data_IF_802762845152
#
_entry.id   IF_802762845152
#
_cell.length_a   1.000
_cell.length_b   1.000
_cell.length_c   1.000
_cell.angle_alpha   90.00
_cell.angle_beta   90.00
_cell.angle_gamma   90.00
#
_symmetry.space_group_name_H-M   'P 1'
#
loop_
_entity.id
_entity.type
_entity.pdbx_description
1 polymer ?
#
# COMPACT_ATOMS: atom_id res chain seq x y z
N UNK A 1 11.60 20.49 9.57
CA UNK A 1 10.23 21.00 9.07
C UNK A 1 9.76 22.58 9.38
N UNK A 2 9.61 22.69 10.91
CA UNK A 2 9.13 23.49 11.84
C UNK A 2 9.95 24.63 11.82
N UNK A 3 10.97 24.21 12.51
CA UNK A 3 12.27 25.55 11.84
C UNK A 3 12.23 26.16 10.58
N UNK A 4 12.28 25.62 9.33
CA UNK A 4 12.04 25.73 8.28
C UNK A 4 10.97 26.69 7.58
N UNK A 5 10.11 25.87 8.06
CA UNK A 5 8.13 27.22 8.15
C UNK A 5 8.32 28.26 8.81
N UNK A 6 9.13 28.03 9.82
CA UNK A 6 9.17 29.62 10.77
C UNK A 6 10.07 30.82 9.97
N UNK A 7 11.22 30.42 9.48
CA UNK A 7 12.22 31.10 9.07
C UNK A 7 11.42 31.76 7.30
N UNK A 8 10.90 31.02 6.72
CA UNK A 8 9.97 31.31 5.46
C UNK A 8 8.98 32.16 5.72
N UNK A 9 8.12 31.66 6.20
CA UNK A 9 6.92 32.49 6.76
C UNK A 9 7.08 33.73 7.93
N UNK A 10 8.32 33.73 8.30
CA UNK A 10 8.83 35.24 8.50
C UNK A 10 10.06 35.97 8.26
N UNK A 11 9.86 35.38 6.41
CA UNK A 11 10.63 36.76 6.08
C UNK A 11 10.02 36.32 4.34
N UNK A 12 10.14 35.75 3.41
CA UNK A 12 10.02 35.85 2.36
C UNK A 12 8.08 35.39 1.81
N UNK A 13 7.84 34.58 2.52
CA UNK A 13 5.96 34.24 2.55
C UNK A 13 5.30 34.56 3.60
N UNK A 14 5.82 36.14 4.37
CA UNK A 14 4.95 36.63 5.00
C UNK A 14 3.87 37.01 4.99
N UNK A 15 2.87 37.41 3.19
CA UNK A 15 2.23 37.50 3.53
C UNK A 15 0.96 36.43 2.90
N UNK A 16 1.35 34.63 3.21
CA UNK A 16 0.68 33.80 2.99
C UNK A 16 1.05 32.94 4.24
N UNK A 17 1.72 33.80 5.63
CA UNK A 17 1.56 33.09 6.45
C UNK A 17 0.75 32.67 7.56
N UNK A 18 0.24 31.33 8.29
CA UNK A 18 -0.92 30.86 8.74
C UNK A 18 -1.42 31.65 9.54
N UNK A 19 -3.03 31.95 9.79
CA UNK A 19 -3.24 33.02 10.89
C UNK A 19 -4.21 32.17 11.43
N UNK A 20 -4.61 32.38 13.02
CA UNK A 20 -5.79 32.08 13.32
C UNK A 20 -6.91 32.46 13.16
N UNK A 21 -7.44 34.07 12.65
CA UNK A 21 -8.40 34.69 12.05
C UNK A 21 -8.95 33.97 10.84
N UNK A 22 -8.24 33.32 9.92
CA UNK A 22 -8.53 32.66 8.82
C UNK A 22 -9.21 31.20 8.95
N UNK A 23 -9.00 30.63 10.30
CA UNK A 23 -9.40 29.32 10.91
C UNK A 23 -10.97 29.05 10.86
N UNK A 24 -11.89 28.40 9.46
CA UNK A 24 -13.20 28.14 9.75
C UNK A 24 -13.59 27.26 10.20
N UNK A 25 -14.42 26.59 11.48
CA UNK A 25 -15.16 25.75 12.04
C UNK A 25 -15.31 24.56 10.54
N UNK A 26 -16.04 25.17 9.78
CA UNK A 26 -16.62 23.82 8.93
C UNK A 26 -15.18 23.86 7.79
N UNK A 27 -14.24 24.20 7.73
CA UNK A 27 -12.73 23.82 7.38
C UNK A 27 -12.32 22.68 8.30
N UNK A 28 -12.28 23.22 9.48
CA UNK A 28 -11.61 22.11 10.34
C UNK A 28 -12.48 21.02 10.46
N UNK A 29 -13.85 20.57 10.51
CA UNK A 29 -14.69 19.59 9.87
C UNK A 29 -14.35 19.40 8.72
N UNK A 30 -14.39 19.80 7.46
CA UNK A 30 -13.62 18.63 6.52
C UNK A 30 -12.55 18.25 6.40
N UNK A 31 -11.29 19.00 6.77
CA UNK A 31 -10.02 18.26 7.37
C UNK A 31 -9.75 17.23 7.93
N UNK A 32 -10.42 17.17 9.42
CA UNK A 32 -10.86 16.35 10.01
C UNK A 32 -11.43 14.91 9.90
N UNK A 33 -12.91 15.05 8.59
CA UNK A 33 -13.30 13.88 8.19
C UNK A 33 -12.57 13.08 7.34
N UNK A 34 -11.66 14.58 6.49
CA UNK A 34 -10.29 13.39 5.53
C UNK A 34 -9.46 12.96 6.07
N UNK A 35 -8.83 13.43 7.12
CA UNK A 35 -8.07 13.04 7.91
C UNK A 35 -8.22 11.97 8.96
N UNK A 36 -9.68 11.49 9.42
CA UNK A 36 -10.03 10.00 9.78
C UNK A 36 -10.03 9.32 8.79
N UNK A 37 -10.21 9.53 7.84
CA UNK A 37 -10.56 8.26 6.46
C UNK A 37 -8.76 8.11 6.07
N UNK A 38 -7.98 9.14 6.26
CA UNK A 38 -6.76 8.54 5.93
C UNK A 38 -6.18 7.70 7.26
N UNK A 39 -6.54 8.71 8.40
CA UNK A 39 -5.49 7.85 9.67
C UNK A 39 -6.24 6.48 9.79
N UNK A 40 -7.35 6.30 9.54
CA UNK A 40 -8.03 4.88 9.42
C UNK A 40 -7.40 4.19 8.68
N UNK A 41 -6.88 4.06 7.35
CA UNK A 41 -6.01 3.52 6.43
C UNK A 41 -4.81 3.04 6.88
N UNK A 42 -4.19 4.59 7.18
CA UNK A 42 -2.86 3.89 7.70
C UNK A 42 -2.95 3.21 8.95
N UNK A 43 -3.74 3.17 10.24
CA UNK A 43 -3.89 2.52 11.77
C UNK A 43 -4.40 1.15 10.82
N UNK A 44 -4.92 0.39 10.01
CA UNK A 44 -5.09 -0.81 9.18
C UNK A 44 -3.86 -1.67 8.76
N UNK A 45 -3.47 -0.58 8.00
CA UNK A 45 -1.75 -0.98 7.32
C UNK A 45 -0.95 -1.56 8.47
N UNK A 46 -0.64 -0.69 9.81
CA UNK A 46 -0.21 -0.60 10.76
C UNK A 46 -0.22 -1.86 11.83
N UNK A 47 -1.58 -1.68 12.26
CA UNK A 47 -2.24 -3.13 12.79
C UNK A 47 -2.11 -4.64 11.84
N UNK A 48 -2.61 -4.31 10.43
CA UNK A 48 -2.45 -5.90 9.68
C UNK A 48 -0.43 -6.10 9.94
N UNK A 49 0.16 -5.46 9.56
CA UNK A 49 1.36 -5.84 9.40
C UNK A 49 2.21 -6.23 10.96
N UNK A 50 1.62 -5.53 11.96
CA UNK A 50 1.81 -6.05 13.40
C UNK A 50 1.39 -7.44 13.61
N UNK A 51 0.19 -7.85 13.18
CA UNK A 51 -0.81 -8.79 13.51
C UNK A 51 -0.08 -9.98 12.75
N UNK A 52 0.31 -9.70 11.88
CA UNK A 52 1.15 -10.93 10.82
C UNK A 52 2.10 -11.55 12.10
N UNK A 53 3.14 -10.55 12.29
CA UNK A 53 3.97 -11.13 13.57
C UNK A 53 3.50 -12.37 14.33
N UNK A 54 2.37 -11.52 14.75
CA UNK A 54 1.83 -11.95 16.28
C UNK A 54 1.31 -13.41 16.05
N UNK A 55 0.65 -13.37 14.49
CA UNK A 55 -0.19 -14.26 14.07
C UNK A 55 0.71 -15.84 13.78
N UNK A 56 1.97 -15.08 12.88
CA UNK A 56 2.74 -16.28 12.80
C UNK A 56 4.00 -17.00 13.92
N UNK A 57 3.98 -15.80 15.35
CA UNK A 57 4.74 -16.30 16.31
C UNK A 57 3.74 -17.39 16.90
N UNK A 58 2.64 -17.55 17.51
CA UNK A 58 1.46 -18.12 18.07
C UNK A 58 1.24 -18.92 16.93
N UNK A 59 1.02 -19.47 15.87
CA UNK A 59 0.81 -20.52 14.73
C UNK A 59 1.91 -21.39 14.68
N UNK A 60 3.63 -21.07 15.03
CA UNK A 60 4.49 -21.77 14.42
C UNK A 60 6.28 -21.15 14.84
N UNK A 61 5.90 -19.92 16.29
CA UNK A 61 6.69 -19.84 16.71
C UNK A 61 7.54 -18.72 16.45
N UNK A 62 8.55 -18.00 17.30
CA UNK A 62 9.88 -17.00 17.22
C UNK A 62 10.54 -17.51 15.77
N UNK A 63 10.81 -18.51 15.29
CA UNK A 63 11.56 -18.84 14.16
C UNK A 63 11.42 -18.69 12.89
N UNK A 64 9.66 -19.01 12.70
CA UNK A 64 9.27 -18.47 11.52
C UNK A 64 8.87 -17.22 11.08
N UNK A 65 8.53 -16.02 12.15
CA UNK A 65 8.76 -14.86 12.17
C UNK A 65 9.90 -14.20 11.90
N UNK A 66 11.55 -14.80 11.97
CA UNK A 66 12.37 -14.48 11.57
C UNK A 66 12.34 -14.41 10.47
N UNK A 67 12.39 -16.11 9.71
CA UNK A 67 12.03 -16.53 8.09
C UNK A 67 11.25 -15.64 7.09
N UNK A 68 9.85 -15.11 7.99
CA UNK A 68 8.88 -14.34 7.62
C UNK A 68 9.36 -12.54 7.08
N UNK A 69 10.15 -12.13 7.95
CA UNK A 69 11.04 -10.78 8.81
C UNK A 69 11.70 -10.83 7.55
N UNK A 70 13.05 -11.73 7.43
CA UNK A 70 13.91 -11.63 6.65
C UNK A 70 13.65 -12.24 4.59
N UNK A 71 12.61 -13.13 4.53
CA UNK A 71 11.82 -12.81 3.41
C UNK A 71 11.37 -11.48 3.05
N UNK A 72 10.62 -11.28 3.68
CA UNK A 72 9.92 -9.86 3.35
C UNK A 72 10.78 -8.57 3.18
N UNK A 73 11.32 -8.38 4.03
CA UNK A 73 12.68 -7.49 3.99
C UNK A 73 13.25 -7.65 2.37
N UNK A 74 13.84 -8.58 2.23
CA UNK A 74 14.15 -8.79 1.40
C UNK A 74 13.74 -8.57 -0.12
N UNK A 75 12.15 -9.53 0.02
CA UNK A 75 11.91 -9.26 -1.55
C UNK A 75 10.69 -7.83 -1.66
N UNK A 76 10.20 -7.26 -0.49
CA UNK A 76 10.02 -5.73 -0.80
C UNK A 76 11.15 -4.79 -0.48
N UNK A 77 12.11 -4.82 -0.90
CA UNK A 77 13.77 -3.84 -1.35
C UNK A 77 12.84 -3.18 -2.75
N UNK A 78 12.07 -4.39 -3.87
CA UNK A 78 11.76 -3.72 -4.72
C UNK A 78 10.54 -2.76 -4.57
N UNK A 79 9.56 -2.81 -4.00
CA UNK A 79 8.41 -1.99 -3.75
C UNK A 79 8.77 -0.25 -3.39
N UNK A 80 10.19 -0.28 -3.09
CA UNK A 80 10.68 1.03 -2.84
C UNK A 80 10.91 2.05 -3.96
N UNK A 81 11.24 1.47 -5.41
CA UNK A 81 11.31 1.80 -6.13
C UNK A 81 10.12 2.58 -6.68
N UNK A 82 9.00 1.86 -6.77
CA UNK A 82 7.62 1.76 -7.04
C UNK A 82 7.05 2.87 -5.64
N UNK A 83 7.42 3.33 -4.69
CA UNK A 83 7.06 4.18 -3.88
C UNK A 83 7.53 5.22 -4.55
N UNK A 84 8.71 5.27 -4.82
CA UNK A 84 9.86 6.58 -4.96
C UNK A 84 8.89 7.56 -6.19
N UNK A 85 8.72 6.19 -7.49
CA UNK A 85 7.64 6.71 -8.55
C UNK A 85 6.66 7.06 -8.14
N UNK A 86 6.04 6.87 -7.12
CA UNK A 86 4.26 7.23 -6.97
C UNK A 86 4.08 8.66 -6.57
N UNK A 87 5.22 8.76 -5.27
CA UNK A 87 4.95 10.08 -4.57
C UNK A 87 4.76 10.73 -5.47
N UNK A 88 5.34 11.93 -6.16
CA UNK A 88 4.89 12.80 -7.50
C UNK A 88 3.66 12.48 -7.90
N UNK A 89 3.60 11.48 -8.49
CA UNK A 89 2.22 11.05 -9.41
C UNK A 89 1.16 11.05 -8.77
N UNK A 90 1.32 11.15 -6.94
CA UNK A 90 -0.15 11.53 -6.64
C UNK A 90 -0.64 12.93 -6.69
N UNK A 91 -0.16 14.35 -6.58
CA UNK A 91 -0.52 15.23 -6.59
C UNK A 91 -0.40 15.52 -8.42
N UNK A 92 0.21 14.93 -9.18
CA UNK A 92 -0.27 15.03 -10.37
C UNK A 92 -1.51 14.69 -11.14
N UNK A 93 -1.86 13.21 -10.41
CA UNK A 93 -3.28 12.91 -10.89
C UNK A 93 -4.35 13.53 -9.81
N UNK A 94 -3.96 14.63 -9.24
CA UNK A 94 -5.01 15.35 -8.79
C UNK A 94 -5.19 16.70 -9.49
N UNK A 95 -4.01 17.27 -9.87
CA UNK A 95 -3.92 18.14 -10.69
C UNK A 95 -4.82 17.91 -12.37
N UNK A 96 -4.39 16.68 -12.98
CA UNK A 96 -5.24 16.31 -14.06
C UNK A 96 -6.29 15.90 -13.77
N UNK A 97 -7.07 15.30 -12.86
CA UNK A 97 -8.06 14.76 -12.67
C UNK A 97 -8.93 16.38 -12.27
N UNK A 98 -8.71 17.27 -11.76
CA UNK A 98 -9.25 18.53 -11.95
C UNK A 98 -9.43 19.56 -13.27
N UNK A 99 -8.51 19.32 -13.69
CA UNK A 99 -8.51 19.57 -15.23
C UNK A 99 -8.84 18.70 -16.49
N UNK A 100 -9.63 18.15 -16.03
CA UNK A 100 -10.71 17.14 -16.75
C UNK A 100 -9.34 16.01 -17.80
N UNK A 101 -8.34 16.12 -17.61
CA UNK A 101 -7.37 15.52 -18.25
C UNK A 101 -7.52 13.62 -18.12
N UNK A 102 -8.48 13.49 -18.74
CA UNK A 102 -8.47 11.78 -18.49
C UNK A 102 -7.46 11.63 -19.40
N UNK A 103 -7.15 12.13 -20.92
CA UNK A 103 -5.86 11.45 -21.90
C UNK A 103 -5.21 11.32 -21.16
N UNK A 104 -4.60 12.14 -20.19
CA UNK A 104 -3.12 12.22 -19.54
C UNK A 104 -2.87 11.21 -18.21
N UNK A 105 -3.92 11.19 -17.96
CA UNK A 105 -4.34 9.74 -16.36
C UNK A 105 -4.59 8.39 -17.18
N UNK A 106 -5.00 8.46 -18.48
CA UNK A 106 -4.87 6.60 -19.25
C UNK A 106 -3.64 6.91 -19.50
N UNK A 107 -2.37 7.78 -19.97
CA UNK A 107 -1.09 7.37 -20.58
C UNK A 107 -0.39 7.05 -19.12
N UNK A 108 -0.69 7.44 -18.07
CA UNK A 108 0.41 7.45 -16.94
C UNK A 108 -0.08 6.30 -16.51
N UNK A 109 -1.28 5.68 -16.58
CA UNK A 109 -1.62 4.17 -15.96
C UNK A 109 -1.12 3.61 -16.93
N UNK A 110 -1.42 3.61 -17.82
CA UNK A 110 -0.47 2.24 -18.99
C UNK A 110 0.43 2.31 -18.75
N UNK A 111 1.47 3.42 -18.31
CA UNK A 111 3.06 3.18 -18.16
C UNK A 111 3.06 2.51 -16.61
N UNK A 112 2.37 3.01 -15.96
CA UNK A 112 2.17 2.36 -14.69
C UNK A 112 2.09 0.64 -14.64
N UNK A 113 0.78 0.25 -15.49
CA UNK A 113 0.91 -1.27 -15.73
C UNK A 113 1.97 -1.89 -16.32
N UNK A 114 2.83 -0.94 -16.94
CA UNK A 114 4.03 -1.56 -17.70
C UNK A 114 5.10 -1.62 -16.99
N UNK A 115 5.22 -0.60 -15.79
CA UNK A 115 6.46 -0.25 -14.63
C UNK A 115 5.95 -1.46 -14.01
N UNK A 116 5.04 -1.71 -13.41
CA UNK A 116 4.66 -3.25 -12.56
C UNK A 116 4.65 -4.80 -13.29
N UNK A 117 4.44 -4.64 -14.14
CA UNK A 117 5.06 -5.87 -15.45
C UNK A 117 6.53 -6.40 -15.22
N UNK A 118 7.32 -4.78 -15.34
CA UNK A 118 8.50 -5.10 -15.33
C UNK A 118 9.28 -5.49 -13.32
N UNK A 119 8.77 -4.87 -12.86
CA UNK A 119 8.66 -5.19 -11.57
C UNK A 119 8.58 -6.49 -10.72
N UNK A 120 7.32 -7.19 -11.55
CA UNK A 120 6.93 -8.41 -11.42
C UNK A 120 8.37 -9.42 -11.82
N UNK A 121 8.94 -9.04 -13.49
CA UNK A 121 10.08 -10.03 -13.38
C UNK A 121 11.01 -9.76 -13.05
N UNK A 122 11.31 -8.49 -11.82
CA UNK A 122 12.26 -8.37 -10.73
C UNK A 122 12.15 -9.26 -9.80
N UNK A 123 11.20 -9.60 -9.23
CA UNK A 123 10.40 -10.12 -7.98
C UNK A 123 10.64 -11.49 -8.52
N UNK A 124 10.12 -12.50 -9.93
CA UNK A 124 10.83 -13.10 -10.12
C UNK A 124 12.01 -13.39 -10.17
N UNK A 125 12.72 -12.71 -10.62
CA UNK A 125 14.32 -13.04 -10.49
C UNK A 125 14.97 -13.22 -9.05
N UNK A 126 14.13 -12.29 -8.00
CA UNK A 126 14.62 -12.29 -6.48
C UNK A 126 14.56 -13.52 -5.66
N UNK A 127 13.61 -14.37 -6.51
CA UNK A 127 12.73 -15.47 -5.58
C UNK A 127 13.89 -16.63 -6.19
N UNK A 128 13.97 -16.77 -7.52
CA UNK A 128 15.31 -17.58 -7.91
C UNK A 128 16.45 -17.40 -7.41
N UNK A 129 17.18 -16.39 -7.20
CA UNK A 129 18.56 -15.74 -6.83
C UNK A 129 17.87 -15.86 -5.18
N UNK A 130 17.28 -16.24 -4.11
CA UNK A 130 16.98 -16.11 -3.59
C UNK A 130 17.83 -17.13 -2.46
N UNK A 131 18.34 -18.51 -2.69
CA UNK A 131 18.73 -19.29 -1.67
C UNK A 131 20.23 -18.60 -1.78
N UNK A 132 20.79 -17.98 -2.60
CA UNK A 132 22.23 -17.61 -3.06
C UNK A 132 22.26 -16.34 -2.08
N UNK A 133 21.22 -15.15 -2.31
CA UNK A 133 21.26 -14.29 -1.53
C UNK A 133 21.63 -14.58 -0.20
N UNK A 134 20.52 -15.37 0.66
CA UNK A 134 20.35 -15.54 2.07
C UNK A 134 21.41 -16.29 2.58
N UNK A 135 22.25 -17.17 1.87
CA UNK A 135 23.85 -17.80 2.37
C UNK A 135 24.45 -16.90 2.38
N UNK A 136 24.77 -15.61 1.65
CA UNK A 136 25.53 -14.59 1.62
C UNK A 136 25.38 -13.53 2.84
N UNK A 137 24.00 -13.48 3.03
CA UNK A 137 23.54 -12.43 3.91
C UNK A 137 23.70 -12.80 5.11
N UNK A 138 23.07 -13.85 5.54
CA UNK A 138 22.81 -14.25 6.80
C UNK A 138 23.23 -15.85 7.27
N UNK A 139 24.20 -16.41 6.31
CA UNK A 139 24.84 -17.58 6.67
C UNK A 139 23.99 -18.66 7.03
N UNK A 140 24.46 -19.26 8.01
CA UNK A 140 23.45 -20.59 8.45
C UNK A 140 22.88 -20.40 9.98
N UNK A 141 22.90 -19.00 9.91
CA UNK A 141 22.09 -18.17 11.43
C UNK A 141 20.59 -18.19 11.11
N UNK A 142 20.00 -18.53 9.75
CA UNK A 142 18.55 -18.51 10.20
C UNK A 142 18.09 -19.50 8.79
N UNK A 143 17.63 -20.53 9.03
CA UNK A 143 16.32 -20.73 7.46
C UNK A 143 15.54 -20.29 6.75
N UNK A 144 15.82 -20.01 5.63
CA UNK A 144 14.24 -19.39 5.08
C UNK A 144 13.97 -20.19 3.93
N UNK A 145 12.45 -21.03 4.40
CA UNK A 145 12.24 -21.34 3.13
C UNK A 145 11.87 -21.13 1.99
N UNK A 146 11.94 -21.52 0.72
CA UNK A 146 11.74 -21.02 -0.57
C UNK A 146 10.42 -20.78 -0.80
N UNK A 147 9.65 -21.50 -0.21
CA UNK A 147 7.94 -21.51 -0.23
C UNK A 147 7.55 -20.16 0.27
N UNK A 148 8.00 -19.60 1.38
CA UNK A 148 8.07 -18.68 2.30
C UNK A 148 7.98 -17.29 1.59
N UNK A 149 9.78 -17.76 0.64
CA UNK A 149 9.55 -16.51 -0.35
C UNK A 149 8.78 -16.63 -2.17
N UNK A 150 8.52 -17.48 -2.24
CA UNK A 150 7.51 -17.43 -2.91
C UNK A 150 5.98 -16.51 -2.76
N UNK A 151 5.54 -17.12 -1.38
CA UNK A 151 4.73 -16.62 -0.69
C UNK A 151 4.50 -14.88 -0.85
N UNK A 152 5.79 -14.48 -0.05
CA UNK A 152 5.86 -13.30 0.08
C UNK A 152 6.19 -12.51 -1.57
N UNK A 153 6.43 -12.89 -2.38
CA UNK A 153 6.69 -12.87 -3.68
C UNK A 153 5.34 -12.58 -4.59
N UNK A 154 4.73 -13.28 -4.52
CA UNK A 154 3.16 -13.06 -4.79
C UNK A 154 2.45 -12.21 -3.92
N UNK A 155 2.52 -12.18 -2.83
CA UNK A 155 1.79 -11.30 -2.20
C UNK A 155 2.60 -9.99 -2.51
N UNK A 156 3.92 -9.53 -2.48
CA UNK A 156 4.12 -8.10 -3.40
C UNK A 156 4.11 -7.72 -4.69
N UNK A 157 3.68 -8.80 -5.84
CA UNK A 157 3.41 -8.35 -6.96
C UNK A 157 1.75 -7.95 -6.78
N UNK A 158 0.86 -8.78 -5.86
CA UNK A 158 -0.73 -7.97 -5.70
C UNK A 158 -0.60 -6.91 -5.14
N UNK A 159 0.31 -6.70 -4.08
CA UNK A 159 0.50 -5.49 -3.41
C UNK A 159 1.21 -4.03 -4.34
N UNK A 160 1.73 -4.95 -4.68
CA UNK A 160 2.54 -3.27 -5.47
C UNK A 160 1.55 -3.02 -6.71
N UNK A 161 0.63 -3.50 -7.42
CA UNK A 161 -0.15 -3.30 -8.25
C UNK A 161 -1.57 -2.29 -7.17
N UNK A 162 -1.58 -2.84 -5.98
CA UNK A 162 -2.38 -1.99 -5.10
C UNK A 162 -2.14 -0.84 -4.80
N UNK A 163 -0.54 -0.56 -4.97
CA UNK A 163 -0.15 0.54 -4.28
C UNK A 163 -0.42 2.07 -5.60
N UNK A 164 -0.41 1.03 -7.03
CA UNK A 164 -0.57 1.91 -7.89
C UNK A 164 -2.05 2.20 -8.23
N UNK A 165 -2.86 1.76 -7.50
CA UNK A 165 -4.35 1.79 -7.79
C UNK A 165 -4.77 2.75 -6.95
N UNK A 166 -4.25 2.65 -5.67
CA UNK A 166 -4.47 3.44 -4.60
C UNK A 166 -3.88 4.71 -4.66
N UNK A 167 -2.47 5.24 -5.03
CA UNK A 167 -2.29 6.54 -5.59
C UNK A 167 -2.72 6.97 -6.32
N UNK A 168 -3.96 6.87 -7.54
CA UNK A 168 -4.85 7.28 -8.27
C UNK A 168 -5.79 7.46 -8.08
N UNK A 169 -6.36 6.48 -6.95
CA UNK A 169 -7.74 6.75 -5.95
C UNK A 169 -7.19 8.14 -5.38
N UNK A 170 -6.27 7.92 -4.54
CA UNK A 170 -6.19 8.93 -3.51
C UNK A 170 -6.17 10.44 -4.24
N UNK A 171 -5.25 10.24 -5.05
CA UNK A 171 -5.24 11.64 -6.22
C UNK A 171 -6.32 12.26 -6.52
N UNK A 172 -7.45 11.14 -6.97
CA UNK A 172 -9.15 11.84 -7.17
C UNK A 172 -9.50 11.90 -6.40
N UNK A 173 -9.27 11.90 -4.91
CA UNK A 173 -9.86 11.68 -3.70
C UNK A 173 -11.36 10.98 -3.67
N UNK A 174 -11.31 9.78 -4.13
CA UNK A 174 -11.99 9.19 -4.25
C UNK A 174 -11.66 8.06 -2.89
N UNK A 175 -11.85 7.90 -1.87
CA UNK A 175 -11.23 7.41 -1.04
C UNK A 175 -12.77 6.19 0.16
N UNK A 176 -13.32 6.99 -0.11
CA UNK A 176 -14.31 6.32 0.58
C UNK A 176 -14.48 4.71 0.83
N UNK A 177 -14.72 4.12 -0.95
CA UNK A 177 -14.49 2.58 -0.91
C UNK A 177 -13.56 2.23 -0.35
N UNK A 178 -12.21 2.31 -0.55
CA UNK A 178 -11.07 2.01 -0.22
C UNK A 178 -11.19 2.46 1.47
N UNK A 179 -11.49 3.23 2.35
CA UNK A 179 -11.75 2.67 3.40
C UNK A 179 -12.55 1.60 3.87
N UNK A 180 -13.35 1.69 3.30
CA UNK A 180 -14.86 0.15 3.63
C UNK A 180 -14.35 -1.19 3.39
N UNK A 181 -13.59 -1.72 2.33
CA UNK A 181 -12.89 -2.70 1.74
C UNK A 181 -11.69 -2.59 2.84
N UNK A 182 -10.98 -1.55 2.63
CA UNK A 182 -9.83 -2.07 3.94
C UNK A 182 -10.17 -2.29 5.11
N UNK A 183 -11.28 -1.78 5.92
CA UNK A 183 -11.78 -1.88 7.20
C UNK A 183 -12.23 -3.61 7.13
N UNK A 184 -13.30 -3.80 6.41
CA UNK A 184 -13.28 -5.33 5.77
C UNK A 184 -12.34 -6.28 5.93
N UNK A 185 -11.55 -6.23 5.10
CA UNK A 185 -10.41 -6.99 4.96
C UNK A 185 -9.42 -6.86 6.59
N UNK A 186 -9.54 -6.02 6.98
CA UNK A 186 -8.61 -6.23 8.81
C UNK A 186 -9.27 -6.92 9.54
N UNK A 187 -10.70 -6.97 9.31
CA UNK A 187 -11.50 -7.65 9.77
C UNK A 187 -11.33 -9.35 9.73
N UNK A 188 -11.48 -9.20 8.43
CA UNK A 188 -11.53 -10.66 7.69
C UNK A 188 -9.70 -11.28 7.99
N UNK A 189 -8.88 -10.75 8.09
CA UNK A 189 -7.89 -11.12 8.15
C UNK A 189 -7.28 -12.03 9.11
N UNK A 190 -7.80 -11.60 10.39
CA UNK A 190 -7.74 -12.34 11.66
C UNK A 190 -8.16 -13.80 11.16
N UNK A 191 -9.72 -13.87 11.46
CA UNK A 191 -10.31 -15.02 11.23
C UNK A 191 -9.88 -15.73 10.48
N UNK A 192 -9.20 -15.34 9.15
CA UNK A 192 -8.97 -16.26 7.44
C UNK A 192 -7.66 -16.73 8.15
N UNK A 193 -6.50 -15.92 8.68
CA UNK A 193 -4.92 -16.45 9.03
C UNK A 193 -5.33 -17.49 9.69
N UNK A 194 -6.39 -17.54 10.94
CA UNK A 194 -5.56 -18.53 12.00
C UNK A 194 -6.49 -19.87 11.48
N UNK A 195 -7.75 -19.99 10.61
CA UNK A 195 -8.29 -20.86 9.75
C UNK A 195 -7.57 -21.50 8.84
N UNK A 196 -6.82 -20.64 8.01
CA UNK A 196 -5.51 -21.69 7.41
C UNK A 196 -4.28 -21.90 7.92
N UNK A 197 -3.91 -21.00 8.91
CA UNK A 197 -3.10 -21.85 9.51
C UNK A 197 -2.96 -22.87 10.58
N UNK A 198 -4.80 -23.55 10.78
CA UNK A 198 -4.73 -24.74 11.01
C UNK A 198 -4.31 -25.95 9.82
N UNK A 199 -4.15 -25.53 8.94
CA UNK A 199 -3.64 -26.23 7.95
C UNK A 199 -2.49 -26.06 7.27
N UNK A 200 -1.88 -24.78 7.11
CA UNK A 200 -0.47 -24.96 6.51
C UNK A 200 0.25 -23.85 7.82
N UNK A 201 0.29 -24.07 8.70
CA UNK A 201 0.90 -23.10 9.61
C UNK A 201 1.18 -21.66 9.12
N UNK A 202 2.58 -21.10 9.36
CA UNK A 202 2.45 -19.50 9.08
C UNK A 202 2.39 -19.51 7.82
N UNK A 203 2.19 -19.80 7.20
CA UNK A 203 2.08 -19.76 5.37
C UNK A 203 0.96 -19.47 5.52
N UNK A 204 -0.72 -20.43 5.97
CA UNK A 204 -1.48 -19.66 6.32
C UNK A 204 -2.09 -18.43 6.37
N UNK A 205 -1.10 -17.38 6.73
CA UNK A 205 -1.14 -16.42 7.72
C UNK A 205 -1.00 -15.53 5.86
N UNK A 206 0.81 -15.83 5.33
CA UNK A 206 0.58 -15.10 4.26
C UNK A 206 -0.47 -15.03 3.43
N UNK A 207 -0.90 -16.36 3.14
CA UNK A 207 -2.25 -16.91 1.83
C UNK A 207 -3.56 -15.84 2.14
N UNK A 208 -3.22 -15.91 3.38
CA UNK A 208 -4.41 -14.76 4.09
C UNK A 208 -4.32 -13.40 3.49
N UNK A 209 -3.09 -13.00 3.70
CA UNK A 209 -2.71 -11.37 2.75
C UNK A 209 -2.95 -10.99 1.45
N UNK A 210 -2.60 -12.49 0.56
CA UNK A 210 -2.92 -12.86 -0.70
C UNK A 210 -3.82 -12.46 -0.84
N UNK A 211 -4.78 -13.14 -0.41
CA UNK A 211 -6.39 -13.44 -1.03
C UNK A 211 -7.27 -11.74 -0.48
N UNK A 212 -6.60 -11.51 0.41
CA UNK A 212 -7.53 -10.01 0.82
C UNK A 212 -6.72 -8.64 -0.16
N UNK A 213 -5.76 -8.73 -0.55
CA UNK A 213 -5.08 -8.09 -1.33
C UNK A 213 -5.32 -8.13 -2.53
N UNK A 214 -5.47 -9.68 -3.58
CA UNK A 214 -6.49 -10.04 -4.39
C UNK A 214 -7.76 -9.09 -4.27
N UNK A 215 -8.76 -9.63 -3.39
CA UNK A 215 -9.75 -8.65 -3.52
C UNK A 215 -9.47 -7.35 -3.76
N UNK A 216 -8.96 -6.34 -3.35
CA UNK A 216 -8.52 -5.03 -2.90
C UNK A 216 -7.88 -4.64 -4.18
N UNK A 217 -7.28 -5.01 -4.86
CA UNK A 217 -6.68 -5.27 -6.20
C UNK A 217 -7.89 -5.41 -6.95
N UNK A 218 -8.65 -6.05 -7.38
CA UNK A 218 -9.81 -6.37 -8.12
C UNK A 218 -11.11 -5.10 -7.94
N UNK A 219 -10.96 -4.63 -6.98
CA UNK A 219 -11.84 -3.80 -6.96
C UNK A 219 -11.84 -2.41 -7.11
N UNK A 220 -9.77 -2.41 -6.89
CA UNK A 220 -9.75 -0.65 -7.34
C UNK A 220 -9.25 -0.73 -8.89
N UNK A 221 -8.80 -1.79 -9.62
CA UNK A 221 -8.74 -2.26 -11.09
C UNK A 221 -10.42 -1.69 -11.83
N UNK A 222 -11.19 -2.09 -11.01
CA UNK A 222 -12.42 -1.58 -11.30
C UNK A 222 -13.04 -0.48 -11.56
N UNK A 223 -12.77 0.27 -9.76
CA UNK A 223 -12.70 1.91 -9.45
C UNK A 223 -12.05 2.40 -10.57
N UNK A 224 -10.61 2.28 -10.50
CA UNK A 224 -9.36 2.68 -11.95
C UNK A 224 -10.41 2.90 -13.01
N UNK A 225 -10.88 1.62 -13.63
CA UNK A 225 -11.74 1.91 -14.85
C UNK A 225 -13.09 2.97 -14.76
N UNK A 226 -13.49 2.69 -13.94
CA UNK A 226 -14.75 3.60 -14.01
C UNK A 226 -14.57 5.32 -14.16
N UNK A 227 -12.94 5.56 -13.04
CA UNK A 227 -12.74 6.94 -12.88
C UNK A 227 -12.60 7.29 -14.14
N UNK A 228 -11.83 6.37 -14.80
CA UNK A 228 -10.77 6.63 -16.00
C UNK A 228 -12.08 6.84 -17.35
N UNK A 229 -12.94 6.06 -17.31
CA UNK A 229 -14.28 6.28 -18.23
C UNK A 229 -14.87 7.12 -18.12
N UNK A 230 -15.36 7.93 -17.00
CA UNK A 230 -16.20 8.48 -16.84
C UNK A 230 -17.52 8.24 -16.15
N UNK A 231 -17.05 6.76 -15.92
CA UNK A 231 -18.58 5.93 -15.87
C UNK A 231 -18.87 6.13 -14.22
N UNK A 232 -17.51 6.48 -12.81
CA UNK A 232 -17.86 6.37 -11.78
C UNK A 232 -18.71 7.13 -11.23
N UNK A 233 -19.96 6.36 -10.54
CA UNK A 233 -20.78 7.08 -9.66
C UNK A 233 -20.99 6.81 -7.91
N UNK A 234 -21.30 7.23 -7.05
CA UNK A 234 -21.50 7.49 -5.97
C UNK A 234 -20.49 6.92 -5.18
N UNK A 235 -20.75 5.42 -4.51
CA UNK A 235 -19.53 4.74 -3.77
C UNK A 235 -18.20 5.24 -4.48
N UNK A 236 -18.37 4.91 -5.88
CA UNK A 236 -16.93 4.40 -6.60
C UNK A 236 -16.12 6.14 -6.69
N UNK A 237 -16.62 7.23 -6.60
CA UNK A 237 -16.66 8.52 -7.01
C UNK A 237 -16.26 9.24 -5.49
N UNK A 238 -16.50 8.63 -4.67
CA UNK A 238 -16.32 9.73 -3.62
C UNK A 238 -15.47 9.01 -2.37
#
# INVERSE_FOLDING_TARGET
TIIASFILFSSSFKAVAPSWNFVKKKQIKDLFNLGSKFFLIQAQIVVLYQCTNILISNLSGPSDVTSYNIAYKYITISMMILTIIMAPLWPAFTEAYTKNDYSWMKNVYNKMCKLWGGLTVIVILMIIVSPIVYQLWIGEKAHVPLIMTVLIGIYTIVHSWDIIQVNMINGVGAIKLQTYITLIGLIVHIPLSLFLGRYVSCYGVIISMIVINMIYSTTFTIQIRKILNKTAKGLWLK
#
